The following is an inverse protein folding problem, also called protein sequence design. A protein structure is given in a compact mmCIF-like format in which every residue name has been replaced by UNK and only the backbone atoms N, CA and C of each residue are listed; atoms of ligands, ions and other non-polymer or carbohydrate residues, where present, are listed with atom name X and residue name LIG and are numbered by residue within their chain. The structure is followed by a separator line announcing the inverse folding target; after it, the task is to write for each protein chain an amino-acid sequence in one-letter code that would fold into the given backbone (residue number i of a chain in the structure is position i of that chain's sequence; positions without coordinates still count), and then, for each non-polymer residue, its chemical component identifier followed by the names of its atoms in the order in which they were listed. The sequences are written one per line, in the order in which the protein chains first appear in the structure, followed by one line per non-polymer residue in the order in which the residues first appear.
data_IF_609665933357
#
_entry.id   IF_609665933357
#
_cell.length_a   1.000
_cell.length_b   1.000
_cell.length_c   1.000
_cell.angle_alpha   90.00
_cell.angle_beta   90.00
_cell.angle_gamma   90.00
#
_symmetry.space_group_name_H-M   'P 1'
#
loop_
_entity.id
_entity.type
_entity.pdbx_description
1 polymer ?
#
# COMPACT_ATOMS: atom_id res chain seq x y z
N UNK A 1 -10.50 2.88 21.81
CA UNK A 1 -11.73 2.68 21.03
C UNK A 1 -11.46 3.10 19.29
N UNK A 2 -10.49 3.53 19.05
CA UNK A 2 -9.96 4.28 17.07
C UNK A 2 -9.68 2.46 16.55
N UNK A 3 -9.23 1.46 17.19
CA UNK A 3 -8.82 0.86 16.31
C UNK A 3 -9.73 -0.72 16.52
N UNK A 4 -11.12 -0.78 16.82
CA UNK A 4 -11.99 -1.53 17.07
C UNK A 4 -12.68 -1.06 15.52
N UNK A 5 -12.68 -0.11 14.70
CA UNK A 5 -13.40 0.60 13.46
C UNK A 5 -12.69 0.33 12.45
N UNK A 6 -11.00 -0.10 12.67
CA UNK A 6 -10.21 -0.04 11.45
C UNK A 6 -10.20 -1.20 10.99
N UNK A 7 -10.38 -2.42 11.97
CA UNK A 7 -10.77 -3.91 11.60
C UNK A 7 -12.20 -4.57 11.10
N UNK A 8 -12.94 -3.81 11.13
CA UNK A 8 -14.51 -3.89 10.67
C UNK A 8 -14.36 -3.23 9.12
N UNK A 9 -13.53 -1.88 9.01
CA UNK A 9 -12.39 -1.11 7.73
C UNK A 9 -12.23 -2.30 6.35
N UNK A 10 -10.86 -2.77 7.20
CA UNK A 10 -10.69 -4.00 6.48
C UNK A 10 -11.12 -5.54 6.08
N UNK A 11 -12.23 -5.37 6.83
CA UNK A 11 -12.97 -6.72 6.30
C UNK A 11 -13.97 -6.39 5.18
N UNK A 12 -14.65 -5.44 5.42
CA UNK A 12 -15.74 -4.76 4.32
C UNK A 12 -14.50 -4.69 2.57
N UNK A 13 -13.52 -4.00 2.98
CA UNK A 13 -12.37 -3.89 1.77
C UNK A 13 -12.28 -5.08 0.93
N UNK A 14 -12.53 -6.55 1.66
CA UNK A 14 -12.09 -7.39 1.24
C UNK A 14 -13.96 -8.17 0.53
N UNK A 15 -14.46 -7.43 0.64
CA UNK A 15 -16.42 -8.17 0.65
C UNK A 15 -16.22 -7.79 -1.08
N UNK A 16 -17.46 -9.10 -1.16
CA UNK A 16 -17.74 -9.34 -2.68
C UNK A 16 -18.34 -8.09 -3.44
N UNK A 17 -19.21 -7.23 -3.04
CA UNK A 17 -19.99 -5.66 -3.53
C UNK A 17 -18.93 -4.72 -3.49
N UNK A 18 -18.78 -4.33 -4.66
CA UNK A 18 -17.97 -2.89 -5.40
C UNK A 18 -18.30 -1.97 -4.13
N UNK A 19 -19.73 -1.71 -4.12
CA UNK A 19 -19.39 -0.20 -3.61
C UNK A 19 -19.18 -0.12 -1.88
N UNK A 20 -19.21 -1.46 -1.46
CA UNK A 20 -19.02 -1.64 0.05
C UNK A 20 -17.38 -1.95 -0.04
N UNK A 21 -16.27 -2.05 -0.76
CA UNK A 21 -14.99 -1.84 -0.95
C UNK A 21 -15.24 -0.44 -1.18
N UNK A 22 -15.24 0.17 -2.02
CA UNK A 22 -14.73 1.31 -2.08
C UNK A 22 -15.03 2.12 -1.13
N UNK A 23 -16.52 1.94 -0.40
CA UNK A 23 -16.29 3.20 0.79
C UNK A 23 -15.52 2.81 1.91
N UNK A 24 -15.18 1.47 2.15
CA UNK A 24 -14.41 0.69 2.85
C UNK A 24 -13.07 1.48 2.98
N UNK A 25 -12.68 1.14 1.77
CA UNK A 25 -11.25 1.86 1.06
C UNK A 25 -11.41 3.52 1.23
N UNK A 26 -12.36 4.37 1.18
CA UNK A 26 -12.60 5.68 1.48
C UNK A 26 -12.47 5.86 2.92
N UNK A 27 -13.18 5.19 3.63
CA UNK A 27 -12.90 5.50 5.17
C UNK A 27 -11.88 4.89 6.09
N UNK A 28 -11.41 3.74 5.21
CA UNK A 28 -9.51 3.98 5.87
C UNK A 28 -8.54 5.10 5.38
N UNK A 29 -9.14 5.48 4.00
CA UNK A 29 -8.26 7.19 3.42
C UNK A 29 -8.55 7.85 4.60
N UNK A 30 -9.78 8.36 5.09
CA UNK A 30 -9.95 9.31 5.96
C UNK A 30 -9.48 9.18 7.33
N UNK A 31 -9.27 8.20 8.35
CA UNK A 31 -8.59 7.41 9.25
C UNK A 31 -7.07 7.71 8.89
N UNK A 32 -6.22 7.22 8.03
CA UNK A 32 -5.00 7.51 7.92
C UNK A 32 -4.76 8.50 7.78
N UNK A 33 -5.38 9.68 7.25
CA UNK A 33 -5.25 10.75 7.34
C UNK A 33 -5.24 11.84 8.84
N UNK A 34 -6.12 10.91 9.62
CA UNK A 34 -6.15 11.67 11.19
C UNK A 34 -4.98 11.65 11.70
N UNK A 35 -3.99 12.51 12.21
CA UNK A 35 -2.95 13.13 12.94
C UNK A 35 -3.17 11.49 14.48
N UNK A 36 -4.43 11.88 14.99
CA UNK A 36 -4.72 10.46 15.88
C UNK A 36 -4.59 9.03 15.68
N UNK A 37 -4.70 8.75 13.89
CA UNK A 37 -4.37 7.53 14.33
C UNK A 37 -3.05 7.38 14.50
N UNK A 38 -3.00 5.45 15.15
CA UNK A 38 -1.86 4.65 15.71
C UNK A 38 -2.46 3.63 15.59
N UNK A 39 -1.01 2.49 14.97
CA UNK A 39 -1.38 1.42 14.34
C UNK A 39 -0.48 0.80 15.66
N UNK A 40 -0.46 -0.34 16.14
CA UNK A 40 0.19 -1.11 16.33
C UNK A 40 0.96 -2.35 15.65
N UNK A 41 2.08 -3.12 15.47
CA UNK A 41 3.00 -3.61 14.74
C UNK A 41 1.82 -4.86 14.15
N UNK A 42 1.35 -5.61 14.48
CA UNK A 42 0.33 -6.21 13.81
C UNK A 42 -0.97 -5.63 13.18
N UNK A 43 -1.50 -4.65 13.88
CA UNK A 43 -2.41 -3.56 12.91
C UNK A 43 -1.57 -3.04 11.29
N UNK A 44 -0.38 -2.42 11.87
CA UNK A 44 0.72 -2.32 10.51
C UNK A 44 0.26 -3.16 9.80
N UNK A 45 0.90 -4.35 9.74
CA UNK A 45 1.17 -5.27 8.89
C UNK A 45 -0.38 -5.69 8.22
N UNK A 46 -1.66 -5.91 9.08
CA UNK A 46 -2.84 -6.32 8.30
C UNK A 46 -3.29 -5.57 7.23
N UNK A 47 -2.80 -4.10 7.91
CA UNK A 47 -3.55 -2.79 6.86
C UNK A 47 -2.82 -2.98 5.92
N UNK A 48 -1.19 -2.82 5.56
CA UNK A 48 0.02 -3.39 4.31
C UNK A 48 -0.76 -3.75 3.72
N UNK A 49 -0.87 -5.50 4.06
CA UNK A 49 -1.27 -6.45 3.06
C UNK A 49 -2.68 -5.79 2.31
N UNK A 50 -3.67 -5.56 3.31
CA UNK A 50 -5.26 -5.37 2.58
C UNK A 50 -5.16 -4.56 1.42
N UNK A 51 -4.34 -3.14 2.24
CA UNK A 51 -4.09 -2.23 1.08
C UNK A 51 -3.41 -2.92 0.05
N UNK A 52 -2.08 -3.00 -0.27
CA UNK A 52 -1.53 -3.96 -1.40
C UNK A 52 -2.63 -5.00 -2.05
N UNK A 53 -3.07 -5.77 -1.38
CA UNK A 53 -4.64 -6.44 -2.09
C UNK A 53 -5.11 -5.84 -3.03
N UNK A 54 -5.74 -4.47 -2.12
CA UNK A 54 -6.75 -3.58 -3.14
C UNK A 54 -6.13 -2.82 -4.36
N UNK A 55 -4.66 -2.96 -4.55
CA UNK A 55 -4.48 -2.46 -5.82
C UNK A 55 -4.93 -3.27 -6.56
N UNK A 56 -4.94 -4.96 -6.72
CA UNK A 56 -5.47 -5.55 -7.76
C UNK A 56 -6.99 -5.81 -7.77
N UNK A 57 -7.53 -5.14 -7.04
CA UNK A 57 -9.26 -4.94 -7.31
C UNK A 57 -9.67 -4.85 -8.78
N UNK A 58 -10.59 -6.08 -9.40
CA UNK A 58 -10.93 -5.85 -10.43
C UNK A 58 -11.54 -4.18 -10.87
N UNK A 59 -12.15 -3.12 -9.92
CA UNK A 59 -12.36 -2.09 -10.44
C UNK A 59 -11.64 -0.96 -10.18
N UNK A 60 -11.37 -0.12 -11.09
CA UNK A 60 -10.52 0.74 -11.40
C UNK A 60 -10.70 1.83 -10.04
N UNK A 61 -11.67 2.30 -9.57
CA UNK A 61 -12.15 3.26 -9.07
C UNK A 61 -11.80 2.73 -7.09
N UNK A 62 -11.82 1.54 -7.15
CA UNK A 62 -11.12 1.00 -6.06
C UNK A 62 -10.22 0.86 -6.36
N UNK A 63 -9.03 0.22 -7.05
CA UNK A 63 -7.64 0.33 -6.78
C UNK A 63 -7.05 1.60 -6.76
N UNK A 64 -7.96 2.69 -7.15
CA UNK A 64 -7.46 4.11 -7.94
C UNK A 64 -7.26 4.76 -5.90
N UNK A 65 -8.63 4.27 -5.66
CA UNK A 65 -8.32 4.94 -4.09
C UNK A 65 -7.74 4.25 -3.19
N UNK A 66 -7.40 3.11 -3.23
CA UNK A 66 -6.08 2.21 -2.95
C UNK A 66 -4.78 3.39 -2.81
N UNK A 67 -4.49 2.92 -3.78
CA UNK A 67 -3.45 4.08 -4.33
C UNK A 67 -3.14 5.11 -3.57
N UNK A 68 -4.17 5.86 -3.59
CA UNK A 68 -4.27 7.08 -2.61
C UNK A 68 -4.09 6.94 -1.20
N UNK A 69 -4.35 5.24 -0.77
CA UNK A 69 -4.49 5.57 1.07
C UNK A 69 -2.36 5.46 1.22
N UNK A 70 -1.48 4.85 0.13
CA UNK A 70 -0.42 4.64 0.20
C UNK A 70 0.36 6.02 0.86
N UNK A 71 -0.24 7.09 0.38
CA UNK A 71 0.75 8.16 0.63
C UNK A 71 0.81 8.53 2.23
N UNK A 72 -0.32 8.57 2.78
CA UNK A 72 -0.50 8.55 4.60
C UNK A 72 -0.05 7.11 5.26
N UNK A 73 -0.62 6.32 4.46
CA UNK A 73 -0.03 4.91 4.85
C UNK A 73 1.39 4.76 5.22
N UNK A 74 2.56 5.04 4.24
CA UNK A 74 4.13 5.14 4.74
C UNK A 74 4.20 6.34 5.67
N UNK A 75 3.41 7.07 5.82
CA UNK A 75 3.75 8.03 7.22
C UNK A 75 3.38 7.39 8.61
N UNK A 76 2.41 6.47 8.38
CA UNK A 76 1.42 5.95 9.49
C UNK A 76 2.48 4.42 10.22
N UNK A 77 3.29 3.69 9.33
CA UNK A 77 3.93 2.67 9.48
C UNK A 77 5.44 2.76 10.02
N UNK A 78 5.58 1.89 10.69
CA UNK A 78 7.33 1.62 10.59
C UNK A 78 8.42 1.43 9.31
N UNK A 79 9.64 1.80 8.99
CA UNK A 79 10.51 1.87 8.26
C UNK A 79 10.96 0.46 7.67
N UNK A 80 10.47 -0.73 8.02
CA UNK A 80 10.61 -1.96 7.75
C UNK A 80 9.61 -2.37 6.82
N UNK A 81 8.56 -2.15 7.30
CA UNK A 81 6.99 -1.80 6.72
C UNK A 81 7.14 -1.44 5.67
N UNK A 82 7.97 0.29 5.40
CA UNK A 82 7.54 0.52 4.11
C UNK A 82 8.41 0.11 3.16
N UNK A 83 9.90 -0.90 3.85
CA UNK A 83 10.59 -1.41 2.70
C UNK A 83 10.12 -2.46 2.22
N UNK A 84 9.04 -3.37 2.96
CA UNK A 84 8.81 -4.55 2.40
C UNK A 84 7.69 -4.46 1.46
N UNK A 85 6.85 -2.91 1.36
CA UNK A 85 5.65 -2.65 0.96
C UNK A 85 6.71 -2.76 -0.31
N UNK A 86 7.67 -1.73 -0.83
CA UNK A 86 8.51 -1.14 -1.82
C UNK A 86 8.45 -2.45 -2.61
N UNK A 87 9.31 -3.82 -1.70
CA UNK A 87 9.33 -5.15 -2.27
C UNK A 87 8.56 -5.20 -3.17
N UNK A 88 7.60 -5.58 -2.30
CA UNK A 88 5.89 -6.36 -2.85
C UNK A 88 5.83 -5.33 -4.20
N UNK A 89 5.72 -4.14 -4.21
CA UNK A 89 5.16 -3.49 -5.42
C UNK A 89 6.19 -3.82 -6.52
N UNK A 90 7.44 -3.99 -6.05
CA UNK A 90 8.56 -3.97 -7.59
C UNK A 90 8.16 -5.22 -7.97
N UNK A 91 7.90 -6.55 -6.79
CA UNK A 91 7.95 -7.78 -8.06
C UNK A 91 6.61 -7.81 -8.41
N UNK A 92 5.43 -7.42 -7.80
CA UNK A 92 4.15 -7.02 -8.64
C UNK A 92 4.47 -6.62 -10.48
N UNK A 93 5.38 -4.98 -10.27
CA UNK A 93 5.56 -4.10 -11.19
C UNK A 93 6.60 -5.53 -12.25
N UNK A 94 7.29 -6.19 -12.12
CA UNK A 94 8.37 -7.11 -12.51
C UNK A 94 7.86 -8.09 -13.10
N UNK A 95 6.97 -9.12 -11.80
CA UNK A 95 6.60 -10.57 -12.07
C UNK A 95 5.17 -10.56 -11.63
N UNK A 96 4.15 -9.79 -11.65
CA UNK A 96 2.79 -9.50 -11.35
C UNK A 96 2.10 -10.09 -12.88
N UNK A 97 0.59 -9.74 -12.97
CA UNK A 97 -0.38 -9.86 -14.08
C UNK A 97 -0.05 -8.44 -14.74
N UNK A 98 0.18 -8.56 -16.07
CA UNK A 98 0.06 -7.51 -16.82
C UNK A 98 -0.84 -6.10 -16.98
N UNK A 99 -2.34 -6.71 -16.17
CA UNK A 99 -3.53 -6.05 -16.01
C UNK A 99 -2.96 -4.92 -14.71
N UNK A 100 -2.28 -5.44 -13.88
CA UNK A 100 -2.52 -4.38 -12.63
C UNK A 100 -0.56 -4.03 -12.70
N UNK A 101 0.27 -4.68 -13.62
CA UNK A 101 1.82 -3.61 -13.47
C UNK A 101 1.50 -2.02 -13.73
N UNK A 102 0.74 -1.44 -14.14
CA UNK A 102 0.21 -0.35 -13.97
C UNK A 102 0.08 0.44 -12.80
N UNK A 103 -0.80 -0.60 -12.44
CA UNK A 103 -1.05 -0.05 -10.50
C UNK A 103 -0.23 0.24 -9.74
N UNK A 104 0.50 -1.50 -10.01
CA UNK A 104 1.71 -1.62 -9.18
C UNK A 104 3.12 0.14 -9.16
N UNK A 105 2.79 -0.11 -10.99
CA UNK A 105 4.11 1.13 -11.10
C UNK A 105 3.47 2.39 -10.39
N UNK A 106 2.56 2.93 -10.24
CA UNK A 106 1.95 3.96 -10.03
C UNK A 106 1.66 4.11 -8.30
N UNK A 107 1.57 2.70 -8.04
CA UNK A 107 1.79 2.77 -6.36
C UNK A 107 3.13 3.00 -5.96
N UNK A 108 3.96 2.46 -6.67
CA UNK A 108 5.86 2.07 -6.09
C UNK A 108 6.06 3.55 -6.10
N UNK A 109 5.80 4.07 -7.23
CA UNK A 109 5.82 5.78 -7.63
C UNK A 109 5.35 6.68 -6.05
N UNK A 110 4.09 6.75 -5.58
CA UNK A 110 3.05 6.90 -4.84
C UNK A 110 3.96 6.75 -2.88
N UNK A 111 4.76 5.45 -2.88
CA UNK A 111 4.96 5.87 -1.79
C UNK A 111 6.67 6.16 -1.70
N UNK A 112 7.47 5.79 -3.00
CA UNK A 112 9.04 6.50 -3.17
C UNK A 112 9.10 8.26 -2.80
N UNK A 113 7.92 9.05 -3.24
CA UNK A 113 7.38 10.43 -3.53
C UNK A 113 7.44 10.91 -1.91
N UNK A 114 6.61 9.94 -0.88
CA UNK A 114 6.79 9.94 0.75
C UNK A 114 7.66 9.73 1.72
N UNK A 115 9.29 9.03 0.92
CA UNK A 115 10.26 8.72 1.69
C UNK A 115 10.84 10.27 1.65
N UNK A 116 11.06 10.53 3.20
CA UNK A 116 11.46 11.95 3.21
C UNK A 116 12.69 11.72 4.45
N UNK A 117 13.15 10.40 4.75
CA UNK A 117 14.30 10.23 5.58
C UNK A 117 15.49 9.79 4.79
N UNK A 118 16.63 10.14 5.53
CA UNK A 118 17.72 9.37 4.33
C UNK A 118 18.14 7.79 4.79
N UNK A 119 17.74 7.35 6.23
CA UNK A 119 17.94 6.16 6.37
C UNK A 119 16.88 5.51 5.89
N UNK A 120 15.41 5.58 5.36
CA UNK A 120 14.20 5.02 4.85
C UNK A 120 15.13 5.15 3.17
N UNK A 121 15.56 5.92 2.86
CA UNK A 121 15.63 6.30 1.29
C UNK A 121 16.91 4.99 1.43
N UNK A 122 17.84 5.02 1.90
CA UNK A 122 19.17 3.89 1.92
C UNK A 122 18.61 2.72 1.59
N UNK A 123 17.66 2.10 2.93
CA UNK A 123 17.24 0.92 2.81
C UNK A 123 16.47 0.35 1.39
N UNK A 124 15.69 1.25 1.33
CA UNK A 124 14.31 1.42 0.30
C UNK A 124 15.82 1.01 -1.28
N UNK A 125 16.54 1.78 -1.40
CA UNK A 125 17.84 2.32 -2.39
C UNK A 125 18.70 0.38 -2.53
N UNK A 126 19.27 0.16 -1.87
CA UNK A 126 19.44 -1.11 -1.08
C UNK A 126 18.60 -2.29 -1.84
N UNK A 127 17.54 -2.84 -1.67
CA UNK A 127 16.87 -3.25 -2.08
C UNK A 127 16.08 -3.48 -3.05
N UNK A 128 15.72 -1.95 -3.52
CA UNK A 128 14.77 -2.01 -4.86
C UNK A 128 15.69 -1.69 -6.09
N UNK A 129 17.07 -1.56 -5.83
CA UNK A 129 17.70 -0.96 -7.07
C UNK A 129 18.39 -2.15 -7.89
N UNK A 130 18.94 -3.57 -7.26
CA UNK A 130 18.91 -4.75 -7.74
C UNK A 130 17.98 -5.62 -8.13
N UNK A 131 16.64 -5.24 -7.96
CA UNK A 131 15.37 -6.11 -8.45
C UNK A 131 14.57 -5.64 -9.87
N UNK A 132 14.87 -3.71 -9.63
CA UNK A 132 14.85 -2.97 -11.16
C UNK A 132 16.22 -3.51 -12.49
N UNK A 133 17.50 -3.66 -11.89
CA UNK A 133 18.47 -4.03 -12.82
C UNK A 133 17.70 -5.18 -13.45
N UNK A 134 17.52 -6.37 -12.57
CA UNK A 134 17.03 -7.45 -13.06
C UNK A 134 15.62 -7.41 -14.15
N UNK A 135 14.77 -6.81 -13.84
CA UNK A 135 13.89 -6.46 -14.58
C UNK A 135 14.02 -5.95 -15.85
N UNK A 136 14.92 -4.99 -15.80
CA UNK A 136 15.27 -4.85 -17.17
C UNK A 136 16.49 -5.39 -18.10
N UNK A 137 17.55 -6.22 -17.33
CA UNK A 137 18.39 -7.25 -18.13
C UNK A 137 18.15 -8.73 -18.64
N UNK A 138 16.65 -8.95 -17.80
CA UNK A 138 16.17 -10.35 -18.41
C UNK A 138 15.07 -9.72 -19.43
#
# INVERSE_FOLDING_TARGET
MANTNITGILEKMTGKDKDYRYMATSDLLSELNKESFKADQDLESKLTNIVLQQLEDASGDVSGLAVKCLAPLVKKVNEERVVEMTDKLCDKLLNGKDQHRDTASIALKAVIVEVTTASLSEKILVSLAPQLINGVTN
#
